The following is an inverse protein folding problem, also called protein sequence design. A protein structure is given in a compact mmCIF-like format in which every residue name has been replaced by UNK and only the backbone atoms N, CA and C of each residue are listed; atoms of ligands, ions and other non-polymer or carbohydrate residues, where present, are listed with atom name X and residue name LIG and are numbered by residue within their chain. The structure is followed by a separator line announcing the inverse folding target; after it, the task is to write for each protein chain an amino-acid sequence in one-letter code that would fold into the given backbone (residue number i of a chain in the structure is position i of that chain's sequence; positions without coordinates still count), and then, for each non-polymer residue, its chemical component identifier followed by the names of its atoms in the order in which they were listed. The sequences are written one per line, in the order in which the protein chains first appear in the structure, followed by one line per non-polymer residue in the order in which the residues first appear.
data_IF_182823450516
#
_entry.id   IF_182823450516
#
_cell.length_a   1.000
_cell.length_b   1.000
_cell.length_c   1.000
_cell.angle_alpha   90.00
_cell.angle_beta   90.00
_cell.angle_gamma   90.00
#
_symmetry.space_group_name_H-M   'P 1'
#
loop_
_entity.id
_entity.type
_entity.pdbx_description
1 polymer ?
#
# COMPACT_ATOMS: atom_id res chain seq x y z
N UNK A 1 0.25 19.32 37.48
CA UNK A 1 -0.01 18.80 36.35
C UNK A 1 0.25 18.98 35.07
N UNK A 2 1.16 18.73 34.55
CA UNK A 2 1.92 19.14 33.27
C UNK A 2 0.37 18.48 32.29
N UNK A 3 0.31 19.58 31.38
CA UNK A 3 -0.83 18.92 30.03
C UNK A 3 0.30 19.19 29.04
N UNK A 4 0.10 17.46 29.15
CA UNK A 4 0.32 16.60 27.77
C UNK A 4 -0.41 17.40 26.61
N UNK A 5 0.35 17.89 25.62
CA UNK A 5 -0.81 18.90 24.63
C UNK A 5 -0.42 17.02 23.64
N UNK A 6 -1.95 16.65 23.06
CA UNK A 6 -2.16 15.91 22.33
C UNK A 6 -1.47 15.87 21.12
N UNK A 7 -0.63 16.85 20.13
CA UNK A 7 0.01 16.82 19.61
C UNK A 7 1.65 16.49 19.60
N UNK A 8 1.93 15.71 21.05
CA UNK A 8 3.43 15.26 21.55
C UNK A 8 3.75 13.25 21.06
N UNK A 9 2.26 13.24 21.13
CA UNK A 9 1.86 11.37 21.25
C UNK A 9 1.79 11.04 20.00
N UNK A 10 1.63 11.54 19.15
CA UNK A 10 1.36 11.36 17.54
C UNK A 10 2.46 11.14 16.45
N UNK A 11 3.70 12.02 16.89
CA UNK A 11 4.71 12.19 16.20
C UNK A 11 6.23 10.84 16.06
N UNK A 12 5.45 9.86 16.73
CA UNK A 12 6.52 8.95 16.84
C UNK A 12 6.45 7.67 16.44
N UNK A 13 5.30 7.09 16.17
CA UNK A 13 5.29 5.74 16.32
C UNK A 13 4.79 4.38 14.77
N UNK A 14 4.17 5.34 13.30
CA UNK A 14 3.97 4.99 12.34
C UNK A 14 4.58 5.68 11.37
N UNK A 15 5.70 5.64 10.60
CA UNK A 15 6.74 6.97 10.78
C UNK A 15 7.84 6.84 9.09
N UNK A 16 8.47 7.95 8.95
CA UNK A 16 9.54 8.70 8.25
C UNK A 16 10.51 7.56 8.77
N UNK A 17 10.80 6.54 9.89
CA UNK A 17 10.98 5.70 10.54
C UNK A 17 11.46 4.02 9.88
N UNK A 18 10.46 3.93 9.23
CA UNK A 18 10.04 2.57 8.58
C UNK A 18 10.43 3.06 7.15
N UNK A 19 10.67 4.04 6.40
CA UNK A 19 11.31 4.61 5.11
C UNK A 19 12.75 4.70 5.22
N UNK A 20 13.11 5.22 6.77
CA UNK A 20 14.39 5.62 6.89
C UNK A 20 15.79 4.65 7.49
N UNK A 21 14.60 3.00 8.01
CA UNK A 21 14.99 2.10 8.22
C UNK A 21 15.05 0.94 7.35
N UNK A 22 14.88 1.21 6.42
CA UNK A 22 14.36 0.63 4.97
C UNK A 22 13.16 -0.80 4.88
N UNK A 23 12.67 -0.54 5.58
CA UNK A 23 11.48 -2.16 6.29
C UNK A 23 10.20 -1.69 5.02
N UNK A 24 10.74 -1.04 4.33
CA UNK A 24 8.97 -0.74 3.18
C UNK A 24 10.29 -0.32 2.13
N UNK A 25 10.11 -0.88 0.77
CA UNK A 25 11.17 -0.85 -0.68
C UNK A 25 10.78 1.09 -1.01
N UNK A 26 11.54 1.59 -1.53
CA UNK A 26 11.37 3.01 -1.73
C UNK A 26 10.10 2.84 -2.94
N UNK A 27 10.00 2.10 -4.03
CA UNK A 27 9.10 2.37 -4.96
C UNK A 27 7.47 2.14 -4.31
N UNK A 28 7.31 2.13 -3.68
CA UNK A 28 6.31 1.74 -2.47
C UNK A 28 5.86 2.19 -1.24
N UNK A 29 6.53 3.25 -1.12
CA UNK A 29 6.97 3.45 0.43
C UNK A 29 5.79 4.89 -0.21
N UNK A 30 5.34 5.63 -0.82
CA UNK A 30 4.28 6.69 -1.41
C UNK A 30 3.26 6.20 -1.14
N UNK A 31 2.53 4.65 -1.56
CA UNK A 31 1.13 4.32 -0.87
C UNK A 31 1.45 3.80 0.39
N UNK A 32 2.59 3.54 1.02
CA UNK A 32 2.24 3.16 2.13
C UNK A 32 1.95 4.92 3.28
N UNK A 33 2.77 6.03 2.85
CA UNK A 33 2.79 7.11 3.14
C UNK A 33 1.22 7.69 3.19
N UNK A 34 0.45 7.42 2.18
CA UNK A 34 -0.91 7.49 1.71
C UNK A 34 -1.43 7.20 2.98
N UNK A 35 -1.38 5.80 3.00
CA UNK A 35 -2.53 5.29 4.08
C UNK A 35 -2.24 5.54 5.50
N UNK A 36 -0.57 6.36 5.99
CA UNK A 36 -0.84 6.80 7.31
C UNK A 36 -1.66 8.50 6.91
N UNK A 37 -1.49 9.05 5.75
CA UNK A 37 -2.20 10.06 5.63
C UNK A 37 -3.87 10.10 5.83
N UNK A 38 -4.21 8.98 5.37
CA UNK A 38 -5.91 8.76 5.43
C UNK A 38 -6.20 8.68 6.77
N UNK A 39 -5.52 7.52 7.44
CA UNK A 39 -5.79 7.39 9.20
C UNK A 39 -5.52 9.10 9.68
N UNK A 40 -4.33 9.99 9.67
CA UNK A 40 -4.04 11.06 10.20
C UNK A 40 -5.44 11.93 9.84
N UNK A 41 -5.97 12.03 8.80
CA UNK A 41 -7.19 12.77 8.03
C UNK A 41 -8.09 12.67 9.07
N UNK A 42 -8.37 11.27 9.67
CA UNK A 42 -9.15 11.11 11.02
C UNK A 42 -9.99 9.64 10.44
N UNK A 43 -9.53 8.77 8.98
CA UNK A 43 -10.35 7.32 9.03
C UNK A 43 -9.95 6.46 10.07
N UNK A 44 -10.81 5.91 10.22
CA UNK A 44 -10.77 4.55 11.18
C UNK A 44 -9.86 3.30 10.64
N UNK A 45 -9.90 3.43 9.16
CA UNK A 45 -9.47 2.46 8.50
C UNK A 45 -8.48 2.93 7.27
N UNK A 46 -7.76 2.58 7.03
CA UNK A 46 -6.28 2.49 5.50
C UNK A 46 -5.96 1.09 5.02
N UNK A 47 -5.92 1.06 4.03
CA UNK A 47 -5.40 -0.49 3.65
C UNK A 47 -4.16 0.11 2.20
N UNK A 48 -3.30 -0.49 2.02
CA UNK A 48 -2.30 -0.53 0.80
C UNK A 48 -1.61 -1.53 0.71
N UNK A 49 -0.96 -1.48 -0.65
CA UNK A 49 -0.23 -3.41 -1.26
C UNK A 49 1.68 -2.32 -0.96
N UNK A 50 2.00 -2.84 -0.48
CA UNK A 50 3.64 -2.47 -0.21
C UNK A 50 4.89 -3.48 -0.08
N UNK A 51 5.71 -3.50 -0.89
CA UNK A 51 6.96 -4.47 -0.71
C UNK A 51 7.58 -4.13 0.60
N UNK A 52 7.42 -5.03 1.54
CA UNK A 52 7.46 -4.86 3.39
C UNK A 52 9.06 -5.76 2.87
N UNK A 53 10.27 -5.16 3.91
CA UNK A 53 11.67 -6.32 3.90
C UNK A 53 11.02 -7.31 4.85
N UNK A 54 11.46 -8.49 4.30
CA UNK A 54 11.65 -9.93 5.45
C UNK A 54 13.00 -9.63 5.98
N UNK A 55 12.87 -11.06 6.71
CA UNK A 55 14.38 -11.25 7.78
C UNK A 55 15.09 -11.10 7.16
N UNK A 56 14.88 -12.29 6.07
CA UNK A 56 16.28 -12.20 4.78
C UNK A 56 16.90 -11.40 3.96
N UNK A 57 16.00 -9.98 4.15
CA UNK A 57 16.64 -8.75 3.62
C UNK A 57 15.92 -8.79 2.38
N UNK A 58 15.35 -9.82 1.85
CA UNK A 58 14.24 -9.60 0.69
C UNK A 58 13.32 -8.58 1.01
N UNK A 59 12.44 -8.52 -0.35
CA UNK A 59 11.23 -7.56 -0.24
C UNK A 59 10.16 -8.47 -0.62
N UNK A 60 9.08 -8.28 -0.04
CA UNK A 60 7.65 -9.19 -0.62
C UNK A 60 6.91 -8.26 -0.50
N UNK A 61 5.95 -8.55 -1.60
CA UNK A 61 4.36 -7.54 -1.59
C UNK A 61 3.63 -8.14 -0.57
N UNK A 62 3.07 -6.87 0.22
CA UNK A 62 2.39 -7.26 1.63
C UNK A 62 1.42 -6.40 1.25
N UNK A 63 0.26 -7.04 1.76
CA UNK A 63 -1.59 -6.16 1.59
C UNK A 63 -1.55 -5.67 3.19
N UNK A 64 -1.76 -4.20 3.55
CA UNK A 64 -1.12 -3.87 4.83
C UNK A 64 -2.35 -2.92 4.83
N UNK A 65 -3.34 -3.51 6.00
CA UNK A 65 -4.25 -2.75 7.06
C UNK A 65 -3.95 -2.52 8.01
N UNK A 66 -4.77 -0.38 8.68
CA UNK A 66 -4.55 -0.17 9.56
C UNK A 66 -5.89 0.19 10.03
N UNK A 67 -6.27 -0.57 11.00
CA UNK A 67 -7.71 -0.28 11.82
C UNK A 67 -7.33 0.57 13.08
N UNK A 68 -8.05 2.00 13.35
CA UNK A 68 -7.66 2.57 14.71
C UNK A 68 -9.20 2.47 15.58
N UNK A 69 -8.72 2.12 16.22
CA UNK A 69 -10.44 2.24 17.56
C UNK A 69 -10.20 3.56 18.30
N UNK A 70 -11.18 4.02 18.31
CA UNK A 70 -10.97 5.46 19.23
C UNK A 70 -12.13 5.09 20.60
N UNK A 71 -11.91 5.94 21.64
CA UNK A 71 -12.82 5.87 22.64
C UNK A 71 -13.54 6.78 22.84
N UNK A 72 -14.95 6.91 23.38
CA UNK A 72 -15.88 8.23 23.09
C UNK A 72 -15.57 9.27 23.15
N UNK A 73 -14.47 9.69 23.92
CA UNK A 73 -14.20 11.10 23.27
C UNK A 73 -13.68 11.28 21.94
N UNK A 74 -13.50 10.36 21.32
CA UNK A 74 -12.95 10.34 19.74
C UNK A 74 -11.25 10.42 19.45
N UNK A 75 -10.45 10.04 20.95
CA UNK A 75 -9.44 9.80 20.49
C UNK A 75 -8.77 8.74 20.16
N UNK A 76 -7.47 8.18 19.99
CA UNK A 76 -7.41 7.19 19.40
C UNK A 76 -7.11 6.12 20.95
N UNK A 77 -7.65 5.17 20.78
CA UNK A 77 -7.50 4.22 21.99
C UNK A 77 -6.11 3.09 21.64
N UNK A 78 -6.67 3.14 20.52
CA UNK A 78 -5.37 1.58 19.95
C UNK A 78 -5.90 2.13 18.50
N UNK A 79 -4.17 1.32 17.80
CA UNK A 79 -4.42 1.03 16.03
C UNK A 79 -3.92 -0.16 16.04
N UNK A 80 -4.30 -1.14 15.01
CA UNK A 80 -3.75 -2.53 14.82
C UNK A 80 -3.19 -2.48 13.46
N UNK A 81 -2.16 -2.85 13.12
CA UNK A 81 -1.58 -3.32 11.81
C UNK A 81 -1.87 -4.80 11.60
N UNK A 82 -2.06 -4.46 10.50
CA UNK A 82 -2.14 -6.48 9.66
C UNK A 82 -1.76 -6.29 8.40
N UNK A 83 -0.63 -7.52 8.67
CA UNK A 83 0.32 -7.37 7.37
C UNK A 83 0.23 -8.94 6.66
N UNK A 84 -0.12 -9.03 5.60
CA UNK A 84 -0.75 -10.18 4.84
C UNK A 84 0.35 -10.24 3.42
N UNK A 85 0.73 -11.27 3.57
CA UNK A 85 1.87 -11.59 2.68
C UNK A 85 1.07 -11.87 1.08
N UNK A 86 1.20 -11.28 0.18
CA UNK A 86 0.69 -11.86 -0.83
C UNK A 86 1.10 -12.02 -2.13
N UNK A 87 2.76 -12.52 -1.82
CA UNK A 87 3.73 -12.32 -3.25
C UNK A 87 3.25 -13.48 -4.01
N UNK A 88 2.37 -14.53 -3.56
CA UNK A 88 2.31 -15.39 -4.48
C UNK A 88 1.29 -15.68 -4.92
N UNK A 89 0.14 -14.56 -4.76
CA UNK A 89 -1.09 -14.67 -5.28
C UNK A 89 -0.99 -13.71 -6.92
N UNK A 90 -0.12 -12.90 -6.66
CA UNK A 90 0.02 -12.09 -7.49
C UNK A 90 1.11 -12.77 -8.96
N UNK A 91 1.52 -13.59 -8.54
CA UNK A 91 2.45 -14.82 -9.48
C UNK A 91 1.23 -15.19 -10.68
N UNK A 92 0.32 -16.27 -9.58
CA UNK A 92 -0.97 -16.27 -10.43
C UNK A 92 -1.92 -15.62 -11.50
N UNK A 93 -1.78 -14.06 -11.34
CA UNK A 93 -2.54 -13.33 -12.11
C UNK A 93 -1.57 -12.94 -13.53
N UNK A 94 -0.06 -13.10 -12.79
CA UNK A 94 0.54 -12.45 -14.45
C UNK A 94 0.86 -13.41 -15.64
N UNK A 95 0.42 -14.51 -14.70
CA UNK A 95 0.74 -16.17 -15.55
C UNK A 95 -0.38 -15.90 -15.92
N UNK A 96 -1.59 -15.90 -15.83
CA UNK A 96 -2.99 -16.21 -16.87
C UNK A 96 -3.41 -14.64 -17.46
N UNK A 97 -2.85 -14.06 -17.26
CA UNK A 97 -2.66 -12.56 -18.70
C UNK A 97 -1.47 -12.85 -19.65
N UNK A 98 -0.56 -13.78 -19.41
CA UNK A 98 0.56 -14.20 -20.55
C UNK A 98 -0.57 -15.15 -21.30
N UNK A 99 -1.45 -15.86 -21.10
CA UNK A 99 -2.07 -16.70 -21.58
C UNK A 99 -3.21 -16.66 -21.88
N UNK A 100 -3.66 -15.27 -22.83
CA UNK A 100 -5.00 -14.27 -23.30
C UNK A 100 -4.08 -14.54 -24.84
N UNK A 101 -4.94 -15.26 -25.48
CA UNK A 101 -4.75 -15.24 -26.95
C UNK A 101 -4.26 -13.91 -27.22
N UNK A 102 -3.60 -13.36 -27.96
CA UNK A 102 -3.01 -12.42 -28.77
C UNK A 102 -4.42 -12.70 -29.96
N UNK A 103 -5.51 -11.72 -30.13
CA UNK A 103 -6.39 -10.93 -30.99
C UNK A 103 -5.51 -11.11 -31.79
N UNK A 104 -5.77 -11.80 -33.46
CA UNK A 104 -5.25 -11.25 -34.33
C UNK A 104 -5.62 -9.86 -34.91
N UNK A 105 -4.31 -8.86 -35.00
CA UNK A 105 -4.13 -7.70 -35.77
C UNK A 105 -5.18 -7.56 -36.90
N UNK A 106 -6.18 -7.03 -37.35
CA UNK A 106 -6.71 -6.82 -38.24
C UNK A 106 -6.06 -5.75 -38.51
N UNK A 107 -5.40 -6.66 -39.85
CA UNK A 107 -4.88 -5.78 -41.06
C UNK A 107 -5.55 -4.93 -41.70
N UNK A 108 -5.69 -3.66 -41.61
CA UNK A 108 -6.69 -2.22 -42.32
C UNK A 108 -5.93 -2.44 -43.78
N UNK A 109 -6.51 -3.36 -44.74
CA UNK A 109 -6.18 -3.18 -45.65
C UNK A 109 -7.17 -2.16 -46.68
N UNK A 110 -5.99 -0.84 -46.76
CA UNK A 110 -6.38 -0.10 -47.38
C UNK A 110 -6.90 -0.44 -48.94
N UNK A 111 -7.97 -0.33 -49.13
CA UNK A 111 -7.38 -0.13 -51.23
C UNK A 111 -7.78 1.12 -51.62
N UNK A 112 -6.81 1.00 -52.57
CA UNK A 112 -6.33 2.25 -53.31
C UNK A 112 -7.04 3.10 -53.74
N UNK A 113 -6.97 4.64 -53.34
CA UNK A 113 -7.90 5.72 -53.99
C UNK A 113 -6.71 5.64 -55.41
N UNK A 114 -7.80 4.99 -57.11
CA UNK A 114 -7.07 5.68 -57.81
C UNK A 114 -8.64 6.27 -58.77
N UNK A 115 -8.51 7.09 -59.48
CA UNK A 115 -9.46 8.06 -60.30
C UNK A 115 -10.68 8.17 -60.86
#
# INVERSE_FOLDING_TARGET
MRNLDCAEIYKENIPQSTLEDGSVHPDTAYVYQEMFSSIYAGNDFASCMANIRMQNGNYRLHKVSLIVKRDNDNEVEVAYAIYQDIFNQTMSFEDEQSELPKLPSEEQQMPANDK
#
